data_IF_429211244622
#
_entry.id   IF_429211244622
#
_cell.length_a   1.000
_cell.length_b   1.000
_cell.length_c   1.000
_cell.angle_alpha   90.00
_cell.angle_beta   90.00
_cell.angle_gamma   90.00
#
_symmetry.space_group_name_H-M   'P 1'
#
loop_
_entity.id
_entity.type
_entity.pdbx_description
1 polymer ?
#
# COMPACT_ATOMS: atom_id res chain seq x y z
N UNK A 1 23.55 55.64 -7.40
CA UNK A 1 23.29 54.61 -8.18
C UNK A 1 22.30 54.12 -7.68
N UNK A 2 21.14 53.94 -8.43
CA UNK A 2 19.98 53.44 -8.09
C UNK A 2 19.35 51.85 -8.07
N UNK A 3 19.68 51.39 -7.10
CA UNK A 3 19.27 50.04 -7.26
C UNK A 3 18.20 49.09 -8.11
N UNK A 4 18.27 48.91 -9.58
CA UNK A 4 16.95 48.58 -9.63
C UNK A 4 16.40 46.76 -9.93
N UNK A 5 16.66 46.62 -8.79
CA UNK A 5 16.54 44.89 -8.83
C UNK A 5 14.70 44.81 -9.06
N UNK A 6 14.34 44.21 -10.61
CA UNK A 6 13.43 43.88 -10.84
C UNK A 6 12.47 43.06 -9.99
N UNK A 7 11.11 43.41 -9.37
CA UNK A 7 10.29 42.66 -8.81
C UNK A 7 9.73 41.37 -9.48
N UNK A 8 10.90 39.91 -9.11
CA UNK A 8 10.63 39.34 -9.28
C UNK A 8 9.22 38.42 -9.35
N UNK A 9 8.08 38.32 -10.34
CA UNK A 9 6.88 38.03 -9.93
C UNK A 9 7.06 36.55 -9.68
N UNK A 10 6.38 36.46 -8.61
CA UNK A 10 6.68 34.86 -7.91
C UNK A 10 5.24 34.09 -8.72
N UNK A 11 5.48 33.48 -9.67
CA UNK A 11 4.40 32.34 -10.10
C UNK A 11 3.91 31.57 -9.16
N UNK A 12 2.81 31.35 -8.31
CA UNK A 12 2.44 30.45 -7.42
C UNK A 12 1.27 29.72 -8.91
N UNK A 13 2.32 28.28 -8.56
CA UNK A 13 1.19 27.05 -9.61
C UNK A 13 0.44 26.68 -8.09
N UNK A 14 -0.90 26.57 -8.26
CA UNK A 14 -1.55 25.98 -7.82
C UNK A 14 -2.21 24.29 -8.07
N UNK A 15 -1.37 23.31 -7.33
CA UNK A 15 -1.83 21.75 -8.17
C UNK A 15 -3.47 21.64 -7.62
N UNK A 16 -4.01 21.17 -9.07
CA UNK A 16 -5.21 20.90 -9.01
C UNK A 16 -5.40 19.50 -8.82
N UNK A 17 -4.61 18.49 -8.92
CA UNK A 17 -4.62 16.84 -8.46
C UNK A 17 -5.64 16.29 -7.80
N UNK A 18 -6.37 15.12 -8.29
CA UNK A 18 -7.12 14.85 -6.94
C UNK A 18 -6.45 14.00 -5.91
N UNK A 19 -7.12 14.27 -4.40
CA UNK A 19 -6.64 13.14 -3.56
C UNK A 19 -6.42 11.86 -3.46
N UNK A 20 -5.71 11.25 -3.73
CA UNK A 20 -5.33 10.00 -3.62
C UNK A 20 -5.62 9.03 -2.54
N UNK A 21 -5.57 9.26 -1.11
CA UNK A 21 -5.65 8.86 0.01
C UNK A 21 -7.06 8.20 -0.16
N UNK A 22 -8.14 8.59 -0.43
CA UNK A 22 -9.20 7.47 -0.48
C UNK A 22 -8.86 6.32 -1.04
N UNK A 23 -8.42 6.24 -2.13
CA UNK A 23 -7.76 4.82 -2.86
C UNK A 23 -7.15 3.89 -2.13
N UNK A 24 -6.54 4.06 -1.34
CA UNK A 24 -5.20 3.58 -0.63
C UNK A 24 -5.62 3.54 0.90
N UNK A 25 -6.74 3.85 1.13
CA UNK A 25 -8.06 3.73 2.37
C UNK A 25 -8.41 2.53 2.23
N UNK A 26 -9.11 2.71 0.66
CA UNK A 26 -10.33 1.50 0.63
C UNK A 26 -9.71 0.17 0.13
N UNK A 27 -8.05 0.55 -0.54
CA UNK A 27 -7.54 -0.87 -0.99
C UNK A 27 -7.25 -2.01 0.54
N UNK A 28 -6.64 -0.79 1.21
CA UNK A 28 -6.50 -1.52 2.99
C UNK A 28 -7.85 -1.56 3.02
N UNK A 29 -8.28 -0.97 3.50
CA UNK A 29 -9.69 -1.46 4.61
C UNK A 29 -10.49 -2.75 3.63
N UNK A 30 -10.87 -2.59 2.67
CA UNK A 30 -11.53 -3.61 2.11
C UNK A 30 -11.03 -4.93 2.55
N UNK A 31 -9.53 -5.00 1.72
CA UNK A 31 -8.53 -6.69 1.69
C UNK A 31 -8.50 -6.64 2.98
N UNK A 32 -8.53 -5.87 4.22
CA UNK A 32 -8.27 -6.37 5.61
C UNK A 32 -9.60 -6.53 6.08
N UNK A 33 -10.76 -6.07 5.97
CA UNK A 33 -12.14 -6.99 6.47
C UNK A 33 -11.97 -8.28 6.15
N UNK A 34 -11.92 -8.05 4.19
CA UNK A 34 -11.93 -10.26 3.76
C UNK A 34 -11.00 -10.60 4.68
N UNK A 35 -9.47 -10.68 4.82
CA UNK A 35 -8.92 -11.35 5.47
C UNK A 35 -9.00 -11.34 6.89
N UNK A 36 -9.97 -10.70 7.66
CA UNK A 36 -10.07 -10.88 8.95
C UNK A 36 -11.36 -11.78 8.92
N UNK A 37 -12.30 -11.74 8.15
CA UNK A 37 -13.56 -12.36 7.96
C UNK A 37 -13.32 -13.92 7.93
N UNK A 38 -12.26 -14.05 7.06
CA UNK A 38 -11.59 -15.36 6.78
C UNK A 38 -10.59 -15.94 7.88
N UNK A 39 -10.05 -15.10 8.82
CA UNK A 39 -9.54 -15.57 10.07
C UNK A 39 -10.08 -15.62 11.12
N UNK A 40 -11.50 -14.97 10.98
CA UNK A 40 -12.59 -15.21 12.36
C UNK A 40 -13.25 -16.62 11.89
N UNK A 41 -13.13 -17.11 10.79
CA UNK A 41 -13.77 -18.50 10.49
C UNK A 41 -14.84 -18.43 9.84
N UNK A 42 -14.89 -16.94 9.01
CA UNK A 42 -16.60 -17.67 8.44
C UNK A 42 -16.24 -17.80 7.01
N UNK A 43 -15.31 -17.69 5.96
CA UNK A 43 -15.27 -18.56 5.21
C UNK A 43 -13.60 -19.31 5.10
N UNK A 44 -13.34 -20.30 3.98
CA UNK A 44 -11.87 -20.62 4.02
C UNK A 44 -11.20 -19.50 2.98
N UNK A 45 -9.67 -19.42 3.03
CA UNK A 45 -8.59 -18.89 1.97
C UNK A 45 -8.81 -19.41 0.64
N UNK A 46 -9.31 -18.14 0.09
CA UNK A 46 -9.51 -18.52 -1.41
C UNK A 46 -9.00 -17.22 -2.27
N UNK A 47 -9.28 -17.29 -3.74
CA UNK A 47 -9.05 -16.61 -4.68
C UNK A 47 -9.48 -15.08 -4.86
N UNK A 48 -10.04 -15.08 -3.76
CA UNK A 48 -10.95 -13.69 -3.96
C UNK A 48 -10.09 -13.19 -2.25
N UNK A 49 -9.82 -13.44 -1.31
CA UNK A 49 -8.42 -12.85 -0.51
C UNK A 49 -7.31 -12.31 -1.66
N UNK A 50 -6.81 -13.85 -2.35
CA UNK A 50 -5.75 -13.18 -2.85
C UNK A 50 -5.47 -12.26 -4.30
N UNK A 51 -6.37 -12.12 -4.70
CA UNK A 51 -7.00 -10.94 -5.97
C UNK A 51 -7.25 -9.70 -5.40
N UNK A 52 -7.96 -9.90 -4.14
CA UNK A 52 -7.97 -8.24 -3.43
C UNK A 52 -6.38 -7.85 -2.95
N UNK A 53 -5.83 -8.62 -2.55
CA UNK A 53 -4.33 -8.66 -2.12
C UNK A 53 -3.34 -8.12 -3.19
N UNK A 54 -3.79 -8.73 -4.26
CA UNK A 54 -2.50 -8.60 -5.15
C UNK A 54 -3.45 -6.88 -5.78
N UNK A 55 -5.00 -6.70 -6.42
CA UNK A 55 -4.70 -5.87 -7.63
C UNK A 55 -4.90 -4.41 -6.53
N UNK A 56 -5.70 -4.66 -5.06
CA UNK A 56 -6.37 -3.63 -4.49
C UNK A 56 -5.83 -2.92 -3.50
N UNK A 57 -5.65 -4.37 -2.77
CA UNK A 57 -4.77 -3.99 -1.41
C UNK A 57 -3.22 -4.08 -1.75
N UNK A 58 -2.79 -4.66 -3.15
CA UNK A 58 -1.72 -4.34 -3.53
C UNK A 58 -1.13 -3.44 -4.77
N UNK A 59 -1.47 -3.09 -5.63
CA UNK A 59 -0.91 -2.42 -6.80
C UNK A 59 -1.85 -1.03 -6.87
N UNK A 60 -3.11 -1.13 -6.39
CA UNK A 60 -4.35 0.27 -6.20
C UNK A 60 -3.48 0.67 -5.27
N UNK A 61 -2.91 0.45 -3.90
CA UNK A 61 -2.74 1.39 -2.57
C UNK A 61 -1.20 1.13 -3.32
N UNK A 62 -0.20 1.19 -3.71
CA UNK A 62 1.25 0.99 -4.06
C UNK A 62 0.79 2.45 -4.95
N UNK A 63 0.06 2.36 -6.30
CA UNK A 63 -0.39 3.61 -6.92
C UNK A 63 -0.95 4.57 -6.21
N UNK A 64 -1.65 4.79 -5.47
CA UNK A 64 -1.85 5.79 -4.12
C UNK A 64 -0.98 6.54 -3.37
N UNK A 65 0.08 5.59 -2.74
CA UNK A 65 1.11 6.25 -2.20
C UNK A 65 1.74 6.81 -3.03
N UNK A 66 2.23 6.27 -4.48
CA UNK A 66 3.53 6.98 -5.81
C UNK A 66 2.38 8.38 -5.49
N UNK A 67 1.24 8.41 -6.10
CA UNK A 67 0.57 9.90 -5.94
C UNK A 67 0.34 10.61 -4.78
N UNK A 68 0.93 10.30 -3.68
CA UNK A 68 0.95 10.90 -2.60
C UNK A 68 2.01 12.15 -2.08
N UNK A 69 3.19 11.64 -3.29
CA UNK A 69 4.73 12.12 -3.58
C UNK A 69 3.90 13.52 -3.47
N UNK A 70 3.77 13.29 -5.02
CA UNK A 70 3.17 14.65 -5.61
C UNK A 70 2.84 15.40 -5.00
N UNK A 71 1.44 15.22 -3.83
CA UNK A 71 0.77 15.87 -2.72
C UNK A 71 1.68 16.45 -1.60
N UNK A 72 3.18 16.34 -1.55
CA UNK A 72 3.81 16.03 -0.55
C UNK A 72 3.44 15.64 1.05
N UNK A 73 2.82 14.98 0.56
CA UNK A 73 2.50 14.04 1.49
C UNK A 73 3.47 12.83 2.41
N UNK A 74 4.20 12.75 2.73
CA UNK A 74 5.17 11.76 3.03
C UNK A 74 4.68 10.77 4.02
N UNK A 75 3.74 11.02 4.93
CA UNK A 75 3.16 10.03 5.71
C UNK A 75 2.06 9.05 4.47
N UNK A 76 1.19 9.53 3.63
CA UNK A 76 0.70 9.46 2.66
C UNK A 76 1.44 8.03 2.00
N UNK A 77 2.51 8.62 1.24
CA UNK A 77 3.59 8.03 0.36
C UNK A 77 3.98 6.59 0.94
N UNK A 78 4.89 6.91 2.39
CA UNK A 78 5.37 5.78 3.13
C UNK A 78 4.39 4.62 3.58
N UNK A 79 3.17 5.42 4.29
CA UNK A 79 2.38 4.34 4.58
C UNK A 79 1.24 3.08 3.32
N UNK A 80 0.88 3.99 2.36
CA UNK A 80 0.38 3.47 1.23
C UNK A 80 1.04 2.70 0.32
N UNK A 81 2.18 3.11 0.32
CA UNK A 81 3.46 1.98 -0.86
C UNK A 81 3.58 0.91 0.15
N UNK A 82 4.07 1.10 1.19
CA UNK A 82 4.11 -0.23 2.33
C UNK A 82 3.34 -1.15 2.32
N UNK A 83 2.32 -0.53 3.09
CA UNK A 83 0.86 -1.35 2.99
C UNK A 83 0.44 -1.98 1.94
N UNK A 84 1.03 -1.76 0.79
CA UNK A 84 0.74 -2.04 -0.79
C UNK A 84 1.87 -3.23 -1.02
N UNK A 85 2.82 -3.32 -0.63
CA UNK A 85 4.05 -3.88 -0.67
C UNK A 85 3.93 -5.35 0.49
N UNK A 86 3.07 -4.74 1.65
CA UNK A 86 2.42 -5.89 2.70
C UNK A 86 1.47 -6.85 1.65
N UNK A 87 1.19 -6.25 1.28
CA UNK A 87 -0.48 -6.73 0.80
C UNK A 87 0.07 -8.06 -0.46
N UNK A 88 1.26 -7.74 -1.52
CA UNK A 88 1.88 -8.49 -2.32
C UNK A 88 2.73 -9.60 -1.98
N UNK A 89 2.94 -9.22 -0.75
CA UNK A 89 4.61 -9.89 -0.37
C UNK A 89 3.85 -10.59 0.59
N UNK A 90 2.32 -10.48 1.13
CA UNK A 90 1.74 -11.82 1.87
C UNK A 90 1.10 -12.57 0.72
N UNK A 91 0.73 -12.12 -0.27
CA UNK A 91 0.36 -13.40 -1.16
C UNK A 91 1.04 -13.65 -1.49
N UNK A 92 2.85 -13.75 -2.03
CA UNK A 92 3.48 -14.83 -2.39
C UNK A 92 3.92 -15.22 -1.79
N UNK A 93 3.66 -14.86 -0.22
CA UNK A 93 3.96 -16.14 0.78
C UNK A 93 3.29 -17.18 0.96
N UNK A 94 2.00 -16.78 0.37
CA UNK A 94 1.02 -17.90 0.27
C UNK A 94 1.18 -18.74 -1.12
N UNK A 95 1.12 -18.10 -2.48
CA UNK A 95 1.09 -18.80 -3.60
C UNK A 95 2.66 -19.23 -4.00
N UNK A 96 3.59 -18.38 -3.61
CA UNK A 96 5.14 -19.23 -4.42
C UNK A 96 5.10 -20.86 -3.55
N UNK A 97 5.11 -21.20 -2.82
CA UNK A 97 5.45 -22.82 -2.56
C UNK A 97 4.58 -23.72 -3.22
N UNK A 98 3.31 -23.20 -3.71
CA UNK A 98 2.90 -24.23 -4.38
C UNK A 98 3.09 -23.93 -6.33
N UNK A 99 4.09 -22.77 -6.51
CA UNK A 99 4.08 -22.60 -7.30
C UNK A 99 6.09 -23.24 -7.70
N UNK A 100 6.35 -23.52 -6.67
CA UNK A 100 7.52 -24.23 -6.80
C UNK A 100 8.68 -23.17 -6.38
N UNK A 101 8.70 -22.05 -6.16
CA UNK A 101 9.76 -20.80 -5.55
C UNK A 101 10.45 -20.84 -4.17
N UNK A 102 10.01 -21.80 -3.44
CA UNK A 102 10.01 -22.42 -1.94
C UNK A 102 9.29 -23.44 -1.03
N UNK A 103 9.97 -23.14 0.08
CA UNK A 103 9.45 -23.90 1.25
C UNK A 103 8.45 -22.89 1.76
N UNK A 104 7.21 -23.26 2.40
CA UNK A 104 6.13 -22.68 2.95
C UNK A 104 6.78 -22.01 3.89
N UNK A 105 6.32 -20.43 4.36
CA UNK A 105 6.72 -20.28 5.47
C UNK A 105 6.33 -20.76 7.21
N UNK A 106 7.61 -21.06 8.26
CA UNK A 106 7.31 -21.65 9.43
C UNK A 106 6.10 -20.62 9.91
N UNK A 107 5.50 -21.14 10.72
CA UNK A 107 4.42 -20.64 11.82
C UNK A 107 5.67 -19.18 12.31
N UNK A 108 6.82 -19.58 12.92
CA UNK A 108 7.39 -18.89 13.48
C UNK A 108 8.25 -17.74 12.60
N UNK A 109 8.48 -18.17 11.46
CA UNK A 109 8.78 -16.82 10.63
C UNK A 109 7.46 -16.36 10.35
N UNK A 110 6.34 -16.70 9.73
CA UNK A 110 5.04 -15.78 9.72
C UNK A 110 4.83 -14.76 10.90
N UNK A 111 5.17 -15.36 12.22
CA UNK A 111 5.19 -14.78 12.93
C UNK A 111 6.30 -13.43 13.29
N UNK A 112 7.29 -13.95 13.06
CA UNK A 112 8.38 -12.38 12.66
C UNK A 112 8.23 -11.44 11.60
N UNK A 113 7.55 -12.23 10.49
CA UNK A 113 7.16 -11.42 9.14
C UNK A 113 6.16 -10.35 9.93
N UNK A 114 4.90 -10.69 10.33
CA UNK A 114 3.85 -9.63 10.70
C UNK A 114 3.89 -8.74 12.16
N UNK A 115 4.75 -9.96 13.15
CA UNK A 115 5.28 -8.79 13.95
C UNK A 115 5.69 -7.63 13.45
N UNK A 116 6.79 -7.66 12.48
CA UNK A 116 7.44 -6.46 11.96
C UNK A 116 7.03 -5.57 10.94
N UNK A 117 5.60 -5.95 10.28
CA UNK A 117 4.51 -5.14 9.77
C UNK A 117 3.80 -4.30 11.14
N UNK A 118 3.92 -4.85 12.22
CA UNK A 118 3.35 -3.83 13.37
C UNK A 118 3.75 -3.44 14.01
N UNK A 119 5.44 -3.17 14.50
CA UNK A 119 6.50 -2.34 15.03
C UNK A 119 6.35 -1.03 14.66
#
# INVERSE_FOLDING_TARGET
MANNKASESVLSIKDLTANPAPLGLLGFGMTTVLLNLHNAGYFGLSTMILAMGVFYGGIAQIIAGIMEWKKNNTFGTTAFTSYGLFWLTLVGLIVFPGMGWGEAPTKMAMAAYLFMWGL
#
